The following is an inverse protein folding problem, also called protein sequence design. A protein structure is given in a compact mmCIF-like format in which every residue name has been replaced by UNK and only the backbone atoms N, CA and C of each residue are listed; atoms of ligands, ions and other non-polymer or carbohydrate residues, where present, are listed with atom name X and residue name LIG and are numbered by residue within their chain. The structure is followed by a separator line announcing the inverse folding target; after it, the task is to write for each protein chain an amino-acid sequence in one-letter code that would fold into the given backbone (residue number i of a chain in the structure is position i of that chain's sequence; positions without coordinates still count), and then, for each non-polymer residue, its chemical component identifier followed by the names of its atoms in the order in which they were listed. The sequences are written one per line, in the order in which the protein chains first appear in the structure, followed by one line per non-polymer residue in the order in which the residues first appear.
data_IF_124155863975
#
_entry.id   IF_124155863975
#
_cell.length_a   1.000
_cell.length_b   1.000
_cell.length_c   1.000
_cell.angle_alpha   90.00
_cell.angle_beta   90.00
_cell.angle_gamma   90.00
#
_symmetry.space_group_name_H-M   'P 1'
#
loop_
_entity.id
_entity.type
_entity.pdbx_description
1 polymer ?
#
# COMPACT_ATOMS: atom_id res chain seq x y z
N UNK A 1 -0.96 -23.65 -4.55
CA UNK A 1 -1.26 -23.04 -5.22
C UNK A 1 0.18 -23.10 -6.27
N UNK A 2 -0.27 -22.57 -7.75
CA UNK A 2 1.55 -23.14 -8.76
C UNK A 2 2.60 -22.16 -8.48
N UNK A 3 3.61 -22.35 -8.64
CA UNK A 3 4.64 -21.66 -8.59
C UNK A 3 4.98 -20.44 -9.50
N UNK A 4 4.21 -20.60 -10.47
CA UNK A 4 4.37 -19.86 -11.77
C UNK A 4 3.02 -18.80 -12.01
N UNK A 5 2.02 -18.92 -10.89
CA UNK A 5 1.45 -17.30 -10.83
C UNK A 5 1.48 -17.18 -9.84
N UNK A 6 1.42 -15.75 -10.21
CA UNK A 6 1.68 -13.79 -10.20
C UNK A 6 -0.05 -13.44 -9.43
N UNK A 7 -0.20 -13.43 -7.89
CA UNK A 7 -0.96 -12.75 -7.93
C UNK A 7 -1.48 -11.59 -7.25
N UNK A 8 -1.74 -10.72 -7.93
CA UNK A 8 -2.04 -9.08 -7.67
C UNK A 8 -3.24 -9.13 -6.93
N UNK A 9 -3.36 -8.19 -6.15
CA UNK A 9 -4.83 -7.27 -5.28
C UNK A 9 -4.50 -6.14 -5.89
N UNK A 10 -5.33 -5.98 -6.72
CA UNK A 10 -5.82 -4.20 -7.29
C UNK A 10 -6.93 -3.64 -6.60
N UNK A 11 -6.68 -2.17 -6.15
CA UNK A 11 -7.42 -1.15 -6.03
C UNK A 11 -7.58 -0.24 -5.90
N UNK A 12 -8.05 0.76 -6.01
CA UNK A 12 -8.53 2.38 -6.50
C UNK A 12 -8.78 3.24 -6.06
N UNK A 13 -9.04 4.43 -6.04
CA UNK A 13 -10.23 5.49 -5.50
C UNK A 13 -10.30 4.92 -3.92
N UNK A 14 -9.50 4.68 -3.46
CA UNK A 14 -9.93 4.43 -1.64
C UNK A 14 -9.96 5.80 -1.13
N UNK A 15 -9.54 7.04 -1.10
CA UNK A 15 -9.49 8.34 -0.68
C UNK A 15 -9.73 8.38 0.70
N UNK A 16 -8.36 7.59 1.35
CA UNK A 16 -8.41 8.17 2.92
C UNK A 16 -8.50 9.33 3.44
N UNK A 17 -9.16 9.49 4.58
CA UNK A 17 -9.42 10.36 5.18
C UNK A 17 -10.75 11.48 4.64
N UNK A 18 -11.77 10.72 3.42
CA UNK A 18 -12.85 11.26 3.19
C UNK A 18 -13.85 11.01 4.47
N UNK A 19 -14.65 12.65 4.65
CA UNK A 19 -15.39 12.60 5.68
C UNK A 19 -14.82 12.15 7.55
N UNK A 20 -13.21 12.78 7.06
CA UNK A 20 -13.32 11.64 8.92
C UNK A 20 -13.27 12.88 10.03
N UNK A 21 -14.11 14.04 9.34
CA UNK A 21 -15.04 14.73 10.92
C UNK A 21 -16.25 13.90 11.07
N UNK A 22 -16.70 13.64 9.92
CA UNK A 22 -18.22 13.35 10.42
C UNK A 22 -18.33 11.99 11.82
N UNK A 23 -18.84 12.27 12.51
CA UNK A 23 -18.92 11.48 13.45
C UNK A 23 -19.66 9.76 13.93
N UNK A 24 -20.30 9.78 12.28
CA UNK A 24 -20.84 8.13 12.12
C UNK A 24 -20.37 7.56 11.22
N UNK A 25 -19.38 8.78 9.58
CA UNK A 25 -18.61 8.09 8.58
C UNK A 25 -17.45 8.19 9.31
N UNK A 26 -16.45 8.76 9.63
CA UNK A 26 -15.51 9.38 9.67
C UNK A 26 -13.75 7.86 9.68
N UNK A 27 -15.04 6.58 9.81
CA UNK A 27 -14.14 5.78 10.15
C UNK A 27 -14.14 5.07 8.43
N UNK A 28 -15.55 4.87 7.24
CA UNK A 28 -15.66 4.37 6.81
C UNK A 28 -14.27 3.97 5.91
N UNK A 29 -13.69 4.88 5.69
CA UNK A 29 -12.24 4.94 4.53
C UNK A 29 -11.60 4.12 4.94
N UNK A 30 -11.68 4.14 6.44
CA UNK A 30 -10.32 3.45 7.19
C UNK A 30 -10.82 1.66 7.23
N UNK A 31 -12.21 1.79 7.25
CA UNK A 31 -11.87 0.06 7.43
C UNK A 31 -12.46 -0.78 6.42
N UNK A 32 -12.64 0.11 5.44
CA UNK A 32 -12.67 -0.26 3.92
C UNK A 32 -11.07 -0.63 3.13
N UNK A 33 -10.33 0.37 3.50
CA UNK A 33 -8.56 -0.13 3.59
C UNK A 33 -8.61 -0.92 4.63
N UNK A 34 -8.33 -0.93 5.53
CA UNK A 34 -8.09 -2.62 6.38
C UNK A 34 -8.70 -3.48 6.03
N UNK A 35 -10.17 -3.49 5.42
CA UNK A 35 -10.43 -4.69 4.71
C UNK A 35 -9.60 -4.89 3.60
N UNK A 36 -9.34 -4.00 2.47
CA UNK A 36 -8.49 -4.57 1.56
C UNK A 36 -7.24 -5.42 1.63
N UNK A 37 -6.58 -4.89 2.81
CA UNK A 37 -5.10 -5.38 3.06
C UNK A 37 -5.97 -6.71 4.14
N UNK A 38 -6.86 -7.03 4.45
CA UNK A 38 -7.18 -8.52 5.27
C UNK A 38 -7.31 -9.45 3.77
N UNK A 39 -7.73 -8.48 2.57
CA UNK A 39 -8.23 -9.42 1.71
C UNK A 39 -6.64 -10.19 0.98
N UNK A 40 -5.43 -9.03 1.09
CA UNK A 40 -4.08 -9.56 0.28
C UNK A 40 -3.54 -10.54 1.48
N UNK A 41 -3.57 -10.15 3.00
CA UNK A 41 -3.43 -11.78 3.36
C UNK A 41 -3.98 -12.79 3.42
N UNK A 42 -5.46 -12.85 3.48
CA UNK A 42 -6.08 -13.82 3.53
C UNK A 42 -5.69 -14.58 2.02
N UNK A 43 -5.64 -13.83 0.81
CA UNK A 43 -5.36 -14.60 -0.19
C UNK A 43 -3.86 -15.25 -0.92
N UNK A 44 -2.90 -14.19 0.24
CA UNK A 44 -1.77 -14.23 -0.09
C UNK A 44 -1.02 -14.24 -1.03
N UNK A 45 -1.67 -12.75 -1.41
CA UNK A 45 -0.82 -12.21 -2.46
C UNK A 45 0.09 -11.64 -2.91
N UNK A 46 1.15 -12.00 -3.86
CA UNK A 46 2.30 -11.44 -4.32
C UNK A 46 2.71 -10.11 -3.86
N UNK A 47 1.74 -9.17 -4.34
CA UNK A 47 1.56 -7.78 -4.59
C UNK A 47 0.03 -7.25 -4.30
N UNK A 48 0.52 -6.16 -3.67
CA UNK A 48 -0.81 -4.75 -3.86
C UNK A 48 -0.16 -3.75 -4.90
N UNK A 49 -1.25 -3.48 -6.03
CA UNK A 49 -1.23 -2.24 -6.56
C UNK A 49 -2.36 -1.25 -6.55
N UNK A 50 -2.40 0.24 -6.20
CA UNK A 50 -3.09 0.76 -6.24
C UNK A 50 -2.97 1.63 -7.89
N UNK A 51 -3.94 2.11 -7.87
CA UNK A 51 -4.82 2.82 -8.93
C UNK A 51 -4.50 4.10 -8.92
N UNK A 52 -4.23 4.47 -7.71
CA UNK A 52 -4.05 6.03 -7.23
C UNK A 52 -5.66 6.75 -6.30
N UNK A 53 -5.33 7.87 -6.04
CA UNK A 53 -6.17 8.73 -5.35
C UNK A 53 -6.46 7.67 -3.76
N UNK A 54 -5.66 7.54 -3.27
CA UNK A 54 -4.98 6.84 -2.02
C UNK A 54 -5.75 7.52 -0.81
N UNK A 55 -5.27 8.85 -1.12
CA UNK A 55 -5.84 9.57 -0.04
C UNK A 55 -6.60 10.80 -0.41
N UNK A 56 -7.72 11.59 0.14
CA UNK A 56 -9.08 12.09 -0.36
C UNK A 56 -8.63 13.68 -0.72
N UNK A 57 -7.74 13.64 0.58
CA UNK A 57 -6.94 15.38 0.45
C UNK A 57 -6.05 15.36 0.11
N UNK A 58 -4.97 16.15 -0.69
CA UNK A 58 -3.68 16.70 -1.20
C UNK A 58 -3.02 16.68 -0.15
N UNK A 59 -3.26 17.23 1.28
CA UNK A 59 -2.82 17.50 2.33
C UNK A 59 -3.41 16.35 3.47
N UNK A 60 -3.10 15.36 3.04
CA UNK A 60 -3.82 14.42 4.68
C UNK A 60 -3.52 14.83 6.01
N UNK A 61 -4.38 14.91 7.19
CA UNK A 61 -4.51 15.09 8.20
C UNK A 61 -3.22 14.13 8.66
N UNK A 62 -2.89 14.73 9.79
CA UNK A 62 -1.47 13.82 10.65
C UNK A 62 -1.91 12.59 11.16
N UNK A 63 -3.37 12.48 11.28
CA UNK A 63 -4.24 11.73 11.66
C UNK A 63 -4.53 10.38 10.80
N UNK A 64 -5.01 10.77 9.86
CA UNK A 64 -5.07 10.09 8.41
C UNK A 64 -3.63 9.47 8.08
N UNK A 65 -2.85 10.14 8.28
CA UNK A 65 -1.01 9.53 7.65
C UNK A 65 -1.39 8.18 8.56
N UNK A 66 -0.96 9.03 9.98
CA UNK A 66 -0.49 7.82 11.61
C UNK A 66 -1.64 6.73 10.89
N UNK A 67 -2.50 6.48 10.94
CA UNK A 67 -3.69 5.75 10.49
C UNK A 67 -3.05 4.73 9.66
N UNK A 68 -3.41 5.40 8.25
CA UNK A 68 -2.51 4.42 7.13
C UNK A 68 -1.11 3.50 7.44
N UNK A 69 -0.32 4.75 8.40
CA UNK A 69 1.04 4.14 8.30
C UNK A 69 0.96 3.05 9.22
N UNK A 70 0.13 2.83 10.40
CA UNK A 70 -0.18 1.80 11.23
C UNK A 70 -0.98 0.49 10.68
N UNK A 71 -1.87 0.69 9.70
CA UNK A 71 -2.42 -0.18 8.68
C UNK A 71 -1.35 -1.37 7.71
N UNK A 72 -0.73 -0.28 7.24
CA UNK A 72 0.26 -0.88 6.22
C UNK A 72 1.44 -1.67 7.15
N UNK A 73 1.62 -0.85 8.29
CA UNK A 73 2.61 -1.42 9.35
C UNK A 73 2.06 -2.77 9.50
N UNK A 74 0.35 -3.25 10.25
CA UNK A 74 0.62 -4.20 10.39
C UNK A 74 -0.05 -5.44 9.50
N UNK A 75 -0.81 -4.72 8.21
CA UNK A 75 -0.66 -6.03 7.41
C UNK A 75 -0.01 -6.14 6.26
N UNK A 76 0.98 -5.60 5.78
CA UNK A 76 2.09 -5.69 5.02
C UNK A 76 4.05 -5.71 5.58
N UNK A 77 3.62 -6.12 6.49
CA UNK A 77 5.18 -6.18 6.91
C UNK A 77 5.18 -7.54 7.65
N UNK A 78 6.27 -8.46 7.71
CA UNK A 78 5.74 -10.01 8.21
C UNK A 78 7.26 -10.63 7.61
N UNK A 79 7.25 -12.21 8.18
CA UNK A 79 8.18 -13.39 7.87
C UNK A 79 7.58 -13.86 6.21
N UNK A 80 7.37 -13.27 5.68
CA UNK A 80 6.88 -13.53 4.20
C UNK A 80 8.55 -13.09 3.29
N UNK A 81 8.77 -14.03 2.70
CA UNK A 81 9.38 -13.90 1.65
C UNK A 81 9.04 -13.45 0.16
N UNK A 82 9.18 -12.67 -0.12
CA UNK A 82 8.74 -11.63 -1.45
C UNK A 82 9.58 -12.84 -2.48
N UNK A 83 8.39 -13.50 -3.49
CA UNK A 83 8.58 -14.68 -4.32
C UNK A 83 9.19 -14.02 -5.82
N UNK A 84 9.15 -13.00 -5.61
CA UNK A 84 9.54 -11.79 -6.84
C UNK A 84 10.66 -11.41 -6.73
N UNK A 85 10.78 -10.65 -8.43
CA UNK A 85 12.16 -10.00 -8.15
C UNK A 85 11.92 -9.21 -9.13
N UNK A 86 12.85 -7.51 -8.88
CA UNK A 86 12.81 -6.81 -9.94
C UNK A 86 13.55 -6.45 -10.39
N UNK A 87 13.85 -6.98 -11.97
CA UNK A 87 14.87 -7.20 -13.04
C UNK A 87 15.16 -5.75 -13.39
N UNK A 88 14.26 -4.74 -13.10
CA UNK A 88 14.56 -3.73 -13.50
C UNK A 88 15.39 -2.69 -12.81
N UNK A 89 16.67 -1.35 -13.50
CA UNK A 89 17.50 -0.86 -12.87
C UNK A 89 16.51 -0.01 -12.02
N UNK A 90 17.00 -0.56 -10.74
CA UNK A 90 15.39 0.25 -9.49
C UNK A 90 16.97 1.50 -9.29
N UNK A 91 17.74 1.65 -9.78
CA UNK A 91 18.34 3.09 -9.31
C UNK A 91 17.94 4.49 -10.22
N UNK A 92 17.60 3.73 -11.43
CA UNK A 92 16.87 4.24 -12.69
C UNK A 92 15.76 5.08 -11.21
N UNK A 93 14.68 3.76 -10.94
CA UNK A 93 13.20 3.65 -10.81
C UNK A 93 12.90 4.88 -9.81
N UNK A 94 13.96 4.47 -8.35
CA UNK A 94 13.93 4.71 -7.07
C UNK A 94 14.84 6.36 -7.57
N UNK A 95 15.16 6.80 -7.97
CA UNK A 95 16.17 7.87 -8.32
C UNK A 95 16.37 8.94 -7.04
N UNK A 96 14.73 9.33 -7.24
CA UNK A 96 14.13 10.24 -6.60
C UNK A 96 13.89 9.71 -4.59
N UNK A 97 14.21 8.72 -4.55
CA UNK A 97 13.83 8.58 -2.74
C UNK A 97 15.67 8.32 -2.62
N UNK A 98 15.97 8.27 -1.27
CA UNK A 98 17.25 8.28 -0.61
C UNK A 98 17.65 7.13 -0.68
N UNK A 99 16.87 6.18 -0.60
CA UNK A 99 16.83 4.33 -0.77
C UNK A 99 16.70 4.07 -2.09
N UNK A 100 17.35 3.69 -2.79
CA UNK A 100 17.61 3.50 -4.18
C UNK A 100 17.29 2.02 -4.98
N UNK A 101 16.32 1.23 -3.63
CA UNK A 101 15.97 -0.24 -3.93
C UNK A 101 14.24 -0.13 -3.34
N UNK A 102 14.02 -0.91 -3.96
CA UNK A 102 12.38 -1.52 -3.49
C UNK A 102 12.33 -2.03 -2.03
N UNK A 103 11.10 -1.52 -1.10
CA UNK A 103 10.87 -1.85 0.08
C UNK A 103 11.34 -3.34 0.57
N UNK A 104 10.97 -4.19 -0.67
CA UNK A 104 10.65 -5.07 -0.16
C UNK A 104 12.91 -6.08 -0.17
N UNK A 105 13.79 -5.43 -1.20
CA UNK A 105 14.79 -5.56 -1.40
C UNK A 105 15.67 -4.93 0.07
N UNK A 106 15.12 -4.45 0.69
CA UNK A 106 15.59 -3.78 2.26
C UNK A 106 16.13 -5.16 3.25
N UNK A 107 17.38 -4.94 3.72
CA UNK A 107 17.60 -5.67 4.49
C UNK A 107 16.94 -5.80 5.86
N UNK A 108 16.76 -4.51 6.07
CA UNK A 108 16.21 -4.15 7.19
C UNK A 108 15.07 -3.83 7.78
N UNK A 109 13.97 -4.09 6.40
CA UNK A 109 12.01 -4.32 6.55
C UNK A 109 11.88 -5.56 5.66
N UNK A 110 11.32 -5.89 6.80
CA UNK A 110 10.53 -7.45 6.28
C UNK A 110 9.35 -7.18 5.76
N UNK A 111 9.10 -7.02 4.51
CA UNK A 111 7.96 -6.94 3.74
C UNK A 111 7.61 -8.13 3.30
N UNK A 112 6.16 -8.19 3.73
CA UNK A 112 5.39 -9.51 3.36
C UNK A 112 4.43 -9.03 1.90
N UNK A 113 4.31 -7.97 1.95
CA UNK A 113 3.10 -7.67 1.18
C UNK A 113 3.60 -5.96 0.41
N UNK A 114 4.00 -6.44 -0.20
CA UNK A 114 4.86 -4.86 -0.97
C UNK A 114 3.63 -4.18 -1.71
N UNK A 115 3.30 -2.97 -1.62
CA UNK A 115 2.72 -1.89 -2.31
C UNK A 115 3.45 -1.06 -3.59
N UNK A 116 2.36 -1.29 -4.49
CA UNK A 116 2.91 -0.04 -5.38
C UNK A 116 1.83 0.44 -6.04
N UNK A 117 2.10 1.71 -6.12
CA UNK A 117 0.86 2.77 -6.35
C UNK A 117 1.76 3.77 -7.33
N UNK A 118 0.38 4.35 -7.48
CA UNK A 118 0.36 5.79 -8.80
C UNK A 118 -0.31 6.80 -7.95
N UNK A 119 0.42 8.03 -8.24
CA UNK A 119 -0.50 9.20 -7.97
C UNK A 119 -1.69 9.72 -8.86
N UNK A 120 -2.87 9.37 -8.21
CA UNK A 120 -3.82 10.22 -9.35
C UNK A 120 -4.01 11.20 -9.07
N UNK A 121 -5.15 11.66 -9.60
CA UNK A 121 -5.36 13.02 -10.24
C UNK A 121 -5.63 13.69 -8.81
N UNK A 122 -5.13 14.97 -8.87
CA UNK A 122 -5.15 16.06 -7.79
C UNK A 122 -6.82 16.53 -7.86
N UNK A 123 -7.62 16.17 -6.91
CA UNK A 123 -9.01 16.55 -6.74
C UNK A 123 -9.04 16.94 -5.38
N UNK A 124 -9.31 18.61 -5.42
CA UNK A 124 -8.91 19.41 -4.30
C UNK A 124 -7.80 20.11 -3.61
#
# INVERSE_FOLDING_TARGET
MTEDTFNILVATDIHLGYAEKDPIRGDDSFITFEEILQQAVSNSVDLILLGGDLFHDNRPSCNTLHRTANLIRKYCFGCGDCRFQILSDQATNFGRSDFKWANHGDPHLNIAFPIFSIHGVLTH
#
